data_IF_518235864900
#
_entry.id   IF_518235864900
#
_cell.length_a   1.000
_cell.length_b   1.000
_cell.length_c   1.000
_cell.angle_alpha   90.00
_cell.angle_beta   90.00
_cell.angle_gamma   90.00
#
_symmetry.space_group_name_H-M   'P 1'
#
loop_
_entity.id
_entity.type
_entity.pdbx_description
1 polymer ?
#
# COMPACT_ATOMS: atom_id res chain seq x y z
N UNK A 1 1.13 -46.98 16.86
CA UNK A 1 1.75 -45.70 16.44
C UNK A 1 1.64 -45.01 15.11
N UNK A 2 0.82 -44.42 14.57
CA UNK A 2 1.06 -43.75 13.29
C UNK A 2 -0.43 -42.30 13.80
N UNK A 3 0.40 -41.49 12.57
CA UNK A 3 -0.24 -39.99 12.94
C UNK A 3 -0.10 -39.18 14.20
N UNK A 4 1.31 -38.62 13.56
CA UNK A 4 1.95 -37.52 13.93
C UNK A 4 2.44 -36.49 12.96
N UNK A 5 2.06 -36.72 11.27
CA UNK A 5 2.45 -36.54 10.46
C UNK A 5 1.47 -35.05 10.03
N UNK A 6 0.17 -34.74 10.66
CA UNK A 6 -0.66 -33.89 9.96
C UNK A 6 -0.46 -32.41 11.04
N UNK A 7 0.36 -32.20 12.05
CA UNK A 7 0.84 -31.01 12.81
C UNK A 7 2.14 -29.89 12.24
N UNK A 8 2.90 -31.05 11.37
CA UNK A 8 4.31 -30.22 11.18
C UNK A 8 4.02 -29.04 9.80
N UNK A 9 2.45 -29.74 8.77
CA UNK A 9 2.09 -28.88 8.04
C UNK A 9 1.46 -27.37 8.23
N UNK A 10 0.94 -27.44 9.57
CA UNK A 10 0.34 -25.94 9.88
C UNK A 10 1.15 -25.14 10.26
N UNK A 11 2.28 -25.19 10.30
CA UNK A 11 3.49 -24.10 10.70
C UNK A 11 4.09 -23.84 9.46
N UNK A 12 3.92 -23.92 8.35
CA UNK A 12 4.16 -23.06 7.19
C UNK A 12 3.15 -22.11 6.56
N UNK A 13 2.33 -21.90 7.21
CA UNK A 13 0.60 -21.39 6.77
C UNK A 13 1.27 -19.88 7.35
N UNK A 14 1.90 -19.92 8.30
CA UNK A 14 2.09 -18.79 8.97
C UNK A 14 2.97 -17.34 8.29
N UNK A 15 4.07 -17.73 7.70
CA UNK A 15 4.92 -17.27 6.81
C UNK A 15 4.54 -16.89 5.57
N UNK A 16 3.38 -16.58 5.13
CA UNK A 16 2.91 -16.17 3.64
C UNK A 16 1.92 -15.14 3.94
N UNK A 17 1.77 -14.40 5.32
CA UNK A 17 0.72 -13.53 5.54
C UNK A 17 1.93 -12.05 5.33
N UNK A 18 1.35 -11.10 4.69
CA UNK A 18 2.11 -9.63 4.09
C UNK A 18 2.49 -9.17 5.48
N UNK A 19 3.33 -8.63 5.96
CA UNK A 19 3.88 -8.36 7.00
C UNK A 19 4.33 -6.95 6.96
N UNK A 20 3.28 -5.69 7.25
CA UNK A 20 3.09 -4.58 7.61
C UNK A 20 4.22 -4.34 8.69
N UNK A 21 5.41 -3.39 7.66
CA UNK A 21 6.64 -2.60 8.13
C UNK A 21 6.40 -1.35 8.94
N UNK A 22 5.90 -0.28 8.57
CA UNK A 22 5.40 0.98 8.32
C UNK A 22 4.30 1.60 7.36
N UNK A 23 4.09 2.67 8.64
CA UNK A 23 3.09 3.67 7.65
C UNK A 23 2.79 4.83 7.78
N UNK A 24 3.42 5.44 6.63
CA UNK A 24 3.26 7.21 6.64
C UNK A 24 1.65 7.80 6.40
N UNK A 25 1.94 8.34 6.94
CA UNK A 25 0.26 9.35 6.39
C UNK A 25 1.41 10.96 6.14
N UNK A 26 0.57 11.29 4.90
CA UNK A 26 0.90 12.71 4.43
C UNK A 26 -0.40 13.44 4.25
N UNK A 27 -0.45 14.42 4.55
CA UNK A 27 -1.32 15.75 4.03
C UNK A 27 -1.13 16.39 3.64
N UNK A 28 -2.03 17.46 2.26
CA UNK A 28 -1.24 18.01 1.85
C UNK A 28 -0.91 17.42 -0.25
N UNK A 29 -0.19 18.47 -0.48
CA UNK A 29 0.90 17.81 -1.72
C UNK A 29 2.42 18.54 -1.99
N UNK A 30 2.89 18.31 -3.12
CA UNK A 30 4.28 18.29 -2.74
C UNK A 30 5.29 18.75 -1.79
N UNK A 31 4.73 19.88 -1.14
CA UNK A 31 5.90 19.87 -0.27
C UNK A 31 5.64 19.04 1.24
N UNK A 32 4.39 18.44 1.73
CA UNK A 32 4.52 17.68 2.35
C UNK A 32 4.93 16.23 2.47
N UNK A 33 5.28 15.70 1.00
CA UNK A 33 5.31 14.13 0.98
C UNK A 33 6.86 14.39 0.28
N UNK A 34 7.95 13.03 0.83
CA UNK A 34 8.95 13.10 0.26
C UNK A 34 9.11 12.96 -1.36
N UNK A 35 9.32 13.90 -1.93
CA UNK A 35 9.88 14.32 -3.51
C UNK A 35 9.65 12.85 -4.33
N UNK A 36 10.27 12.01 -4.09
CA UNK A 36 10.29 10.26 -5.01
C UNK A 36 8.95 9.78 -4.91
N UNK A 37 8.40 9.90 -3.44
CA UNK A 37 6.90 9.29 -3.07
C UNK A 37 6.19 10.21 -3.98
N UNK A 38 6.35 11.62 -4.01
CA UNK A 38 4.98 12.31 -4.64
C UNK A 38 5.20 12.16 -6.39
N UNK A 39 6.72 12.21 -6.94
CA UNK A 39 7.03 12.02 -8.29
C UNK A 39 6.26 10.44 -8.34
N UNK A 40 6.23 9.35 -8.28
CA UNK A 40 5.61 8.36 -7.90
C UNK A 40 4.09 8.59 -8.34
N UNK A 41 3.61 9.30 -6.92
CA UNK A 41 2.26 8.85 -6.81
C UNK A 41 1.37 9.76 -8.04
N UNK A 42 2.27 10.51 -8.16
CA UNK A 42 1.86 11.82 -10.05
C UNK A 42 1.74 11.09 -10.60
N UNK A 43 3.02 9.75 -10.96
CA UNK A 43 2.72 9.27 -12.63
C UNK A 43 1.34 8.61 -12.93
N UNK A 44 0.13 8.29 -11.87
CA UNK A 44 -1.00 8.06 -12.22
C UNK A 44 -1.92 9.11 -11.94
N UNK A 45 -2.27 9.58 -12.75
CA UNK A 45 -3.56 10.66 -13.94
C UNK A 45 -4.48 11.20 -12.56
N UNK A 46 -5.10 9.84 -11.99
CA UNK A 46 -6.37 9.99 -11.15
C UNK A 46 -5.83 10.57 -9.80
N UNK A 47 -4.47 9.64 -9.28
CA UNK A 47 -3.64 10.31 -8.06
C UNK A 47 -3.18 11.72 -8.09
N UNK A 48 -3.10 12.01 -9.05
CA UNK A 48 -3.02 13.65 -9.39
C UNK A 48 -3.88 14.37 -9.02
N UNK A 49 -4.97 14.05 -9.97
CA UNK A 49 -6.15 14.77 -10.24
C UNK A 49 -7.00 15.16 -8.94
N UNK A 50 -6.27 14.39 -7.59
CA UNK A 50 -6.86 14.53 -6.10
C UNK A 50 -5.94 15.42 -5.31
N UNK A 51 -4.75 15.87 -5.80
CA UNK A 51 -3.99 16.74 -5.21
C UNK A 51 -3.92 17.90 -6.05
N UNK A 52 -4.36 17.93 -7.01
CA UNK A 52 -4.58 19.30 -8.07
C UNK A 52 -5.77 19.98 -8.11
N UNK A 53 -7.01 19.13 -7.67
CA UNK A 53 -7.97 19.85 -6.69
C UNK A 53 -8.47 19.84 -5.61
N UNK A 54 -8.12 19.29 -4.24
CA UNK A 54 -8.27 18.92 -3.11
C UNK A 54 -7.52 18.78 -2.24
N UNK A 55 -7.89 18.69 -0.95
CA UNK A 55 -7.05 18.52 -0.15
C UNK A 55 -6.69 16.73 0.43
N UNK A 56 -5.76 16.19 -0.71
CA UNK A 56 -5.34 15.22 -0.81
C UNK A 56 -4.53 14.16 0.27
N UNK A 57 -5.16 13.17 1.20
CA UNK A 57 -4.25 11.97 1.80
C UNK A 57 -3.67 11.29 1.04
N UNK A 58 -2.11 11.20 1.37
CA UNK A 58 -1.81 9.41 1.32
C UNK A 58 -0.87 8.86 2.43
N UNK A 59 -2.06 7.39 2.37
CA UNK A 59 -1.18 6.86 3.18
C UNK A 59 -0.45 6.19 2.36
N UNK A 60 1.15 5.94 2.93
CA UNK A 60 1.80 4.83 2.46
C UNK A 60 2.72 3.79 3.21
N UNK A 61 1.90 2.68 3.13
CA UNK A 61 2.10 1.33 3.72
C UNK A 61 3.40 0.83 3.10
N UNK A 62 4.40 0.42 4.23
CA UNK A 62 5.31 -0.47 3.44
C UNK A 62 5.15 -2.02 3.74
N UNK A 63 5.04 -2.98 2.48
CA UNK A 63 4.85 -4.40 3.34
C UNK A 63 5.98 -5.77 2.53
N UNK A 64 5.97 -6.02 3.78
CA UNK A 64 7.18 -7.16 3.10
C UNK A 64 6.22 -8.32 2.57
N UNK A 65 5.90 -9.00 1.69
CA UNK A 65 4.89 -10.52 1.03
C UNK A 65 5.99 -10.97 0.19
N UNK A 66 5.91 -12.34 0.77
CA UNK A 66 6.93 -13.43 -0.35
C UNK A 66 8.13 -13.09 -0.67
N UNK A 67 8.99 -12.67 0.26
CA UNK A 67 10.43 -11.83 -0.14
C UNK A 67 10.46 -10.86 -0.72
N UNK A 68 9.13 -10.32 -0.99
CA UNK A 68 8.86 -9.17 -1.93
C UNK A 68 8.67 -7.95 -0.96
N UNK A 69 9.63 -6.95 -1.14
CA UNK A 69 9.14 -5.51 -0.06
C UNK A 69 8.71 -4.26 -1.58
N UNK A 70 7.48 -3.82 -1.02
CA UNK A 70 6.46 -2.83 -1.85
C UNK A 70 5.98 -1.48 -0.85
N UNK A 71 5.68 -0.83 -1.78
CA UNK A 71 4.63 0.18 -1.05
C UNK A 71 3.12 -0.07 -1.60
N UNK A 72 1.84 -0.15 -0.40
CA UNK A 72 0.73 -0.04 -0.93
C UNK A 72 0.36 1.64 -0.55
N UNK A 73 0.01 2.26 -0.93
CA UNK A 73 -0.76 4.19 -1.28
C UNK A 73 -2.18 3.50 -1.58
N UNK A 74 -2.75 4.21 -0.39
CA UNK A 74 -4.37 4.97 -0.35
C UNK A 74 -3.92 6.13 -0.68
N UNK A 75 -4.91 7.00 -1.92
CA UNK A 75 -5.01 8.39 -1.61
C UNK A 75 -5.83 8.94 -2.19
N UNK A 76 -6.47 9.22 -1.22
CA UNK A 76 -7.90 9.78 -0.77
C UNK A 76 -8.21 10.84 -0.96
N UNK A 77 -9.39 10.95 -2.13
CA UNK A 77 -9.96 12.92 -1.63
C UNK A 77 -11.02 12.80 -0.66
N UNK A 78 -10.61 13.81 0.28
CA UNK A 78 -11.23 13.87 1.86
C UNK A 78 -12.55 14.29 1.40
N UNK A 79 -12.62 15.25 0.17
CA UNK A 79 -14.08 15.83 -0.14
C UNK A 79 -15.24 15.00 -0.61
N UNK A 80 -14.46 14.21 -1.41
CA UNK A 80 -15.65 13.09 -2.25
C UNK A 80 -15.43 11.79 -1.67
N UNK A 81 -14.89 11.70 -0.74
CA UNK A 81 -14.77 9.80 -0.11
C UNK A 81 -14.08 8.88 -1.03
N UNK A 82 -13.47 9.69 -2.04
CA UNK A 82 -13.05 8.69 -3.07
C UNK A 82 -11.95 8.43 -2.66
N UNK A 83 -11.03 7.22 -3.09
CA UNK A 83 -9.59 6.23 -2.65
C UNK A 83 -9.19 6.10 -4.34
N UNK A 84 -7.73 6.55 -4.78
CA UNK A 84 -6.95 5.96 -5.44
C UNK A 84 -6.02 4.76 -4.83
N UNK A 85 -5.94 3.62 -4.85
CA UNK A 85 -5.12 2.33 -4.41
C UNK A 85 -4.04 2.24 -5.54
N UNK A 86 -2.51 2.29 -4.80
CA UNK A 86 -1.17 2.08 -5.91
C UNK A 86 -0.40 1.03 -5.35
N UNK A 87 0.35 0.50 -6.15
CA UNK A 87 1.51 -0.57 -5.59
C UNK A 87 2.98 0.15 -6.20
N UNK A 88 3.71 -0.10 -5.26
CA UNK A 88 4.64 0.80 -6.27
C UNK A 88 5.78 0.01 -5.44
N UNK A 89 6.68 -0.29 -6.38
CA UNK A 89 8.02 -1.60 -5.85
C UNK A 89 8.76 -0.36 -4.78
N UNK A 90 9.73 -0.79 -4.33
CA UNK A 90 10.84 0.01 -3.38
C UNK A 90 11.51 1.35 -4.35
N UNK A 91 12.10 0.61 -5.52
CA UNK A 91 12.35 1.53 -6.34
C UNK A 91 11.50 2.91 -6.87
N UNK A 92 10.26 2.94 -6.43
CA UNK A 92 9.36 3.46 -7.07
C UNK A 92 8.65 3.96 -8.90
N UNK A 93 9.91 2.84 -9.48
CA UNK A 93 9.67 2.63 -11.26
C UNK A 93 8.10 2.76 -11.78
N UNK A 94 7.72 1.78 -11.45
CA UNK A 94 6.67 1.26 -12.11
C UNK A 94 5.29 0.90 -10.62
N UNK A 95 4.80 2.23 -10.91
CA UNK A 95 3.47 2.05 -10.45
C UNK A 95 2.38 1.87 -10.67
N UNK A 96 1.67 0.66 -9.79
CA UNK A 96 0.36 -0.13 -10.95
C UNK A 96 -1.24 0.37 -9.51
N UNK A 97 -2.05 1.08 -10.64
CA UNK A 97 -3.25 0.76 -9.93
C UNK A 97 -4.26 -0.45 -9.19
N UNK A 98 -4.13 -0.29 -8.14
CA UNK A 98 -4.77 -1.08 -7.54
C UNK A 98 -6.36 -1.05 -7.29
N UNK A 99 -7.22 -2.36 -7.59
CA UNK A 99 -8.47 -2.58 -7.07
C UNK A 99 -8.87 -2.57 -5.97
N UNK A 100 -9.57 -2.11 -5.47
CA UNK A 100 -10.02 -2.21 -3.85
C UNK A 100 -10.18 -3.34 -3.03
N UNK A 101 -10.53 -4.80 -4.18
CA UNK A 101 -10.17 -6.12 -3.42
C UNK A 101 -8.92 -6.48 -2.85
N UNK A 102 -8.17 -5.97 -4.09
CA UNK A 102 -6.38 -6.27 -4.07
C UNK A 102 -6.01 -5.03 -2.23
N UNK A 103 -6.78 -3.91 -2.41
CA UNK A 103 -5.91 -3.12 -1.15
C UNK A 103 -7.02 -3.88 0.07
N UNK A 104 -8.12 -4.63 -0.01
CA UNK A 104 -9.04 -5.00 1.39
C UNK A 104 -7.73 -6.04 1.79
N UNK A 105 -6.90 -6.30 1.19
CA UNK A 105 -5.93 -7.45 1.94
C UNK A 105 -5.11 -6.75 2.71
N UNK A 106 -5.03 -5.55 2.53
CA UNK A 106 -3.76 -4.37 3.17
C UNK A 106 -4.18 -3.59 4.73
N UNK A 107 -5.28 -3.36 4.00
CA UNK A 107 -6.01 -2.27 5.37
C UNK A 107 -5.98 -2.34 6.97
N UNK A 108 -5.33 -3.98 6.63
CA UNK A 108 -5.28 -3.88 8.37
C UNK A 108 -3.78 -3.20 8.72
N UNK A 109 -3.00 -3.16 7.55
CA UNK A 109 -1.67 -2.52 7.65
C UNK A 109 -1.75 -0.50 7.93
N UNK A 110 -3.12 -0.54 7.71
CA UNK A 110 -3.02 1.56 7.76
C UNK A 110 -2.83 1.90 9.44
N UNK A 111 -2.69 0.96 10.25
CA UNK A 111 -2.64 1.61 12.15
C UNK A 111 -1.17 2.07 12.43
#
# INVERSE_FOLDING_TARGET
MKSAVCLLLLAMASSCLAKCRVTYHFVGGEDSIPKDVWAAINKNEKAKEIFDYSDGIAMVMHIEEDNTSFFVVQVLDFYKDESIYLRMPEGLSNVEEMDTTAFEKYKHCLH
#
